data_IF_218608442030
#
_entry.id   IF_218608442030
#
_cell.length_a   1.000
_cell.length_b   1.000
_cell.length_c   1.000
_cell.angle_alpha   90.00
_cell.angle_beta   90.00
_cell.angle_gamma   90.00
#
_symmetry.space_group_name_H-M   'P 1'
#
loop_
_entity.id
_entity.type
_entity.pdbx_description
1 polymer ?
#
# COMPACT_ATOMS: atom_id res chain seq x y z
N UNK A 1 -2.14 -15.31 10.00
CA UNK A 1 -2.85 -14.46 11.33
C UNK A 1 -3.22 -13.38 11.35
N UNK A 2 -4.59 -12.58 12.00
CA UNK A 2 -5.25 -11.23 11.85
C UNK A 2 -4.63 -10.84 13.16
N UNK A 3 -4.33 -9.52 12.90
CA UNK A 3 -4.09 -8.60 14.07
C UNK A 3 -4.88 -7.45 14.27
N UNK A 4 -5.26 -6.94 15.39
CA UNK A 4 -5.89 -5.98 16.07
C UNK A 4 -5.06 -4.84 16.25
N UNK A 5 -5.03 -3.78 16.97
CA UNK A 5 -4.14 -2.67 17.66
C UNK A 5 -3.27 -3.23 18.68
N UNK A 6 -2.34 -2.53 18.97
CA UNK A 6 -1.19 -2.86 19.30
C UNK A 6 -1.57 -3.88 20.86
N UNK A 7 -2.44 -2.84 21.56
CA UNK A 7 -3.15 -3.14 23.42
C UNK A 7 -4.02 -4.13 23.31
N UNK A 8 -4.45 -4.37 21.69
CA UNK A 8 -5.25 -5.92 21.96
C UNK A 8 -4.76 -7.14 22.08
N UNK A 9 -5.64 -7.78 22.27
CA UNK A 9 -5.67 -8.90 22.40
C UNK A 9 -6.06 -9.65 22.00
N UNK A 10 -5.82 -11.63 20.83
CA UNK A 10 -6.27 -12.29 20.10
C UNK A 10 -7.50 -12.31 21.50
N UNK A 11 -8.43 -13.26 21.25
CA UNK A 11 -9.35 -13.38 21.70
C UNK A 11 -9.29 -14.94 22.16
N UNK A 12 -9.02 -15.94 21.84
CA UNK A 12 -8.26 -16.88 22.68
C UNK A 12 -7.48 -17.36 23.58
N UNK A 13 -6.52 -16.12 23.74
CA UNK A 13 -5.89 -15.71 24.54
C UNK A 13 -6.40 -15.19 25.84
N UNK A 14 -7.78 -14.49 25.27
CA UNK A 14 -8.42 -13.67 26.17
C UNK A 14 -8.56 -15.22 26.99
N UNK A 15 -9.42 -15.73 26.61
CA UNK A 15 -9.98 -17.20 27.15
C UNK A 15 -9.28 -18.00 27.74
N UNK A 16 -8.09 -18.31 27.23
CA UNK A 16 -6.75 -18.75 27.81
C UNK A 16 -6.41 -18.20 29.05
N UNK A 17 -6.22 -16.98 28.83
CA UNK A 17 -5.76 -16.46 30.18
C UNK A 17 -4.29 -15.65 29.74
N UNK A 18 -3.92 -16.28 28.39
CA UNK A 18 -2.73 -15.60 28.09
C UNK A 18 -2.56 -13.62 27.60
N UNK A 19 -1.63 -13.37 28.27
CA UNK A 19 -1.52 -11.65 28.57
C UNK A 19 -0.78 -10.80 27.55
N UNK A 20 -0.21 -11.68 26.43
CA UNK A 20 0.20 -11.36 25.11
C UNK A 20 -0.41 -10.61 24.63
N UNK A 21 -0.23 -9.67 23.89
CA UNK A 21 -0.90 -8.53 23.01
C UNK A 21 -0.22 -8.73 21.76
N UNK A 22 -1.35 -8.33 20.81
CA UNK A 22 -0.65 -8.04 19.28
C UNK A 22 0.50 -7.36 19.13
N UNK A 23 0.84 -6.40 19.66
CA UNK A 23 1.89 -5.60 19.74
C UNK A 23 3.28 -6.53 20.03
N UNK A 24 3.16 -7.89 21.78
CA UNK A 24 4.19 -8.75 21.72
C UNK A 24 4.31 -9.72 20.43
N UNK A 25 3.02 -9.75 19.51
CA UNK A 25 3.14 -11.12 18.69
C UNK A 25 3.56 -10.27 17.27
N UNK A 26 3.23 -8.76 17.23
CA UNK A 26 4.33 -8.22 15.73
C UNK A 26 5.66 -7.85 16.27
N UNK A 27 6.00 -8.46 17.39
CA UNK A 27 7.90 -8.01 17.33
C UNK A 27 8.41 -9.95 16.39
N UNK A 28 9.69 -9.57 16.41
CA UNK A 28 10.75 -10.91 15.53
C UNK A 28 10.38 -12.04 16.04
N UNK A 29 10.37 -12.11 17.54
CA UNK A 29 10.28 -13.62 18.02
C UNK A 29 8.85 -14.43 17.69
N UNK A 30 7.63 -12.89 18.18
CA UNK A 30 6.05 -13.15 18.10
C UNK A 30 6.06 -13.62 16.33
N UNK A 31 6.99 -12.95 15.95
CA UNK A 31 6.74 -13.02 13.97
C UNK A 31 7.30 -15.02 13.77
N UNK A 32 8.71 -15.05 14.78
CA UNK A 32 8.98 -16.11 13.93
C UNK A 32 8.44 -17.36 14.97
N UNK A 33 7.53 -17.59 15.92
CA UNK A 33 6.29 -18.34 16.25
C UNK A 33 5.24 -18.27 15.59
N UNK A 34 4.94 -17.17 14.64
CA UNK A 34 3.73 -17.49 13.63
C UNK A 34 4.24 -18.15 12.50
N UNK A 35 5.27 -17.66 12.34
CA UNK A 35 5.47 -18.68 11.11
C UNK A 35 6.06 -20.01 10.86
N UNK A 36 5.35 -20.91 11.85
CA UNK A 36 5.35 -22.46 11.85
C UNK A 36 4.22 -22.69 11.95
N UNK A 37 3.52 -21.93 11.32
CA UNK A 37 1.71 -21.90 11.60
C UNK A 37 1.24 -21.22 10.25
N UNK A 38 1.39 -19.95 9.51
CA UNK A 38 0.87 -18.89 9.40
C UNK A 38 2.02 -18.63 7.85
N UNK A 39 1.47 -18.31 6.40
CA UNK A 39 2.41 -17.95 5.71
C UNK A 39 2.54 -16.44 5.34
N UNK A 40 1.15 -15.69 6.39
CA UNK A 40 1.00 -14.55 6.57
C UNK A 40 0.12 -13.66 7.45
N UNK A 41 0.34 -12.53 7.85
CA UNK A 41 -0.04 -11.75 8.53
C UNK A 41 -1.20 -10.44 8.11
N UNK A 42 -2.32 -10.55 8.27
CA UNK A 42 -3.22 -9.52 8.03
C UNK A 42 -3.08 -8.14 9.55
N UNK A 43 -1.83 -7.43 9.55
CA UNK A 43 -2.16 -6.60 10.85
C UNK A 43 -3.25 -5.16 10.19
N UNK A 44 -4.25 -4.71 11.50
CA UNK A 44 -4.09 -3.31 11.49
C UNK A 44 -3.46 -2.25 10.76
N UNK A 45 -3.96 -1.88 9.53
CA UNK A 45 -2.84 -0.39 9.16
C UNK A 45 -2.23 0.15 9.87
N UNK A 46 -2.83 0.65 11.12
CA UNK A 46 -2.24 1.04 12.37
C UNK A 46 -0.96 0.00 13.00
N UNK A 47 -0.92 -0.87 13.13
CA UNK A 47 0.25 -1.47 13.30
C UNK A 47 1.71 -1.06 12.47
N UNK A 48 1.34 -0.55 11.39
CA UNK A 48 2.36 -0.45 10.53
C UNK A 48 2.67 0.93 10.69
N UNK A 49 1.67 1.56 10.29
CA UNK A 49 1.67 3.24 10.35
C UNK A 49 1.01 3.61 11.58
N UNK A 50 1.44 3.75 12.65
CA UNK A 50 0.67 4.71 14.18
C UNK A 50 0.44 5.55 13.74
N UNK A 51 -0.84 6.43 14.45
CA UNK A 51 -1.39 7.58 14.91
C UNK A 51 -1.05 8.48 16.05
N UNK A 52 -0.50 9.59 16.47
CA UNK A 52 -1.06 9.94 17.89
C UNK A 52 -2.17 10.48 17.67
N UNK A 53 -2.41 11.04 19.12
CA UNK A 53 -4.31 11.57 19.64
C UNK A 53 -4.87 12.27 18.46
N UNK A 54 -4.34 12.91 17.84
CA UNK A 54 -4.60 13.73 17.03
C UNK A 54 -4.38 13.86 15.72
N UNK A 55 -4.59 12.29 15.45
CA UNK A 55 -4.91 11.90 14.23
C UNK A 55 -3.52 11.92 13.39
N UNK A 56 -2.57 12.40 13.60
CA UNK A 56 -1.31 12.71 13.16
C UNK A 56 -0.49 11.43 12.80
N UNK A 57 0.12 11.07 11.56
CA UNK A 57 1.13 10.05 11.23
C UNK A 57 2.16 9.91 12.45
N UNK A 58 2.68 8.88 12.34
CA UNK A 58 3.98 8.71 13.62
C UNK A 58 4.75 7.63 12.50
N UNK A 59 5.99 8.01 12.80
CA UNK A 59 7.37 6.99 11.86
C UNK A 59 6.72 5.38 11.89
N UNK A 60 6.60 4.78 10.59
CA UNK A 60 6.52 3.60 10.30
C UNK A 60 7.10 2.59 11.32
N UNK A 61 6.78 1.47 11.76
CA UNK A 61 7.37 0.44 12.41
C UNK A 61 7.80 -0.55 11.68
N UNK A 62 8.71 -1.09 12.24
CA UNK A 62 9.21 -3.12 11.82
C UNK A 62 8.70 -3.92 11.44
N UNK A 63 7.45 -3.66 11.43
CA UNK A 63 6.33 -4.69 11.44
C UNK A 63 6.34 -5.71 10.07
N UNK A 64 6.62 -5.20 9.32
CA UNK A 64 6.68 -5.12 7.81
C UNK A 64 7.94 -5.94 7.40
N UNK A 65 9.41 -5.10 7.72
CA UNK A 65 10.54 -6.02 7.35
C UNK A 65 10.70 -7.50 8.39
N UNK A 66 9.89 -7.48 9.55
CA UNK A 66 10.37 -8.66 10.24
C UNK A 66 9.73 -9.31 10.33
N UNK A 67 8.31 -9.06 9.59
CA UNK A 67 7.51 -10.42 9.01
C UNK A 67 7.70 -11.08 7.53
N UNK A 68 8.62 -10.23 7.26
CA UNK A 68 9.50 -10.53 5.38
C UNK A 68 11.13 -11.65 5.93
N UNK A 69 11.33 -10.95 7.20
CA UNK A 69 12.73 -11.59 7.53
C UNK A 69 12.03 -13.09 8.20
N UNK A 70 11.28 -13.18 9.31
CA UNK A 70 10.14 -14.41 9.09
C UNK A 70 9.45 -15.45 8.33
N UNK A 71 9.94 -14.85 6.78
CA UNK A 71 8.82 -15.56 5.72
C UNK A 71 7.94 -15.37 5.26
N UNK A 72 7.04 -14.51 6.49
CA UNK A 72 5.44 -14.00 6.23
C UNK A 72 5.27 -13.05 5.37
N UNK A 73 4.15 -13.24 4.64
CA UNK A 73 3.51 -12.21 4.13
C UNK A 73 2.64 -11.10 4.77
N UNK A 74 2.87 -9.95 3.95
CA UNK A 74 1.86 -8.71 5.23
C UNK A 74 0.62 -8.00 4.27
N UNK A 75 -0.68 -8.23 4.58
CA UNK A 75 -1.53 -7.98 3.85
C UNK A 75 -2.75 -7.01 5.16
N UNK A 76 -1.96 -5.65 5.47
CA UNK A 76 -3.15 -5.16 5.94
C UNK A 76 -4.31 -4.59 6.06
N UNK A 77 -5.27 -4.33 6.55
CA UNK A 77 -6.79 -4.09 6.42
C UNK A 77 -7.00 -2.87 7.65
N UNK A 78 -8.05 -2.12 7.28
CA UNK A 78 -8.61 -2.05 6.45
C UNK A 78 -8.25 -0.46 5.28
N UNK A 79 -8.09 -0.26 4.47
CA UNK A 79 -8.07 1.25 3.55
C UNK A 79 -10.10 1.39 3.28
N UNK A 80 -9.94 2.84 3.30
CA UNK A 80 -11.06 3.56 3.22
C UNK A 80 -10.67 4.69 2.88
N UNK A 81 -11.82 5.24 1.76
CA UNK A 81 -11.51 6.66 1.28
C UNK A 81 -12.01 7.70 2.21
N UNK A 82 -12.90 7.86 2.97
CA UNK A 82 -13.47 8.58 3.14
C UNK A 82 -12.57 9.38 4.40
N UNK A 83 -12.96 10.43 4.41
CA UNK A 83 -11.58 11.33 5.11
C UNK A 83 -11.60 10.85 6.99
N UNK A 84 -13.05 10.50 7.50
CA UNK A 84 -12.59 9.69 8.71
C UNK A 84 -11.62 8.51 9.15
N UNK A 85 -11.52 8.02 8.34
CA UNK A 85 -10.91 6.78 8.43
C UNK A 85 -9.25 7.06 7.84
N UNK A 86 -8.97 8.71 7.39
CA UNK A 86 -8.00 8.66 7.11
C UNK A 86 -6.94 9.42 7.95
N UNK A 87 -5.53 9.67 7.98
CA UNK A 87 -4.63 10.19 8.88
C UNK A 87 -5.00 12.03 8.55
N UNK A 88 -4.67 12.67 9.18
CA UNK A 88 -4.96 14.11 9.10
C UNK A 88 -3.58 14.40 7.99
N UNK A 89 -2.39 13.79 7.84
CA UNK A 89 -1.03 14.21 6.68
C UNK A 89 -1.68 13.80 4.85
N UNK A 90 -2.74 12.98 5.17
CA UNK A 90 -3.27 12.84 3.56
C UNK A 90 -3.99 13.74 3.44
N UNK A 91 -4.67 15.16 3.73
CA UNK A 91 -5.61 15.73 3.66
C UNK A 91 -6.70 15.65 3.23
N UNK A 92 -7.28 14.26 3.63
CA UNK A 92 -8.77 13.92 2.41
C UNK A 92 -8.13 13.00 0.98
N UNK A 93 -6.92 12.75 1.15
CA UNK A 93 -6.35 12.30 -0.26
C UNK A 93 -5.76 10.91 -0.01
N UNK A 94 -7.01 9.58 -0.60
CA UNK A 94 -6.45 8.77 0.12
C UNK A 94 -5.91 7.97 -0.67
N UNK A 95 -5.52 8.32 -2.16
CA UNK A 95 -4.27 7.80 -2.98
C UNK A 95 -3.01 8.01 -2.04
N UNK A 96 -2.49 8.75 -1.42
CA UNK A 96 -1.27 9.13 -0.69
C UNK A 96 -1.09 7.76 0.48
N UNK A 97 -2.06 7.32 1.32
CA UNK A 97 -2.33 6.31 1.59
C UNK A 97 -2.10 4.89 1.16
N UNK A 98 -2.58 4.80 0.43
CA UNK A 98 -2.30 3.29 -0.85
C UNK A 98 -0.62 3.37 -1.07
N UNK A 99 -0.29 4.76 -1.63
CA UNK A 99 1.21 5.06 -2.10
C UNK A 99 2.02 4.57 -0.70
N UNK A 100 1.80 5.37 0.35
CA UNK A 100 2.48 4.95 1.30
C UNK A 100 2.82 3.36 1.56
N UNK A 101 1.66 3.08 1.65
CA UNK A 101 1.86 1.45 2.35
C UNK A 101 2.36 0.81 1.18
N UNK A 102 2.29 0.65 -0.04
CA UNK A 102 2.49 0.38 -1.27
C UNK A 102 4.08 0.12 -1.06
N UNK A 103 5.07 2.02 -1.09
CA UNK A 103 6.20 1.77 -0.74
C UNK A 103 6.80 1.21 0.19
N UNK A 104 5.87 1.03 1.45
CA UNK A 104 6.65 0.30 2.58
C UNK A 104 6.88 -0.95 2.54
N UNK A 105 6.37 -1.66 0.87
CA UNK A 105 6.44 -3.40 0.94
C UNK A 105 5.54 -3.93 1.28
N UNK A 106 4.21 -3.77 1.62
CA UNK A 106 3.59 -4.88 1.74
C UNK A 106 2.81 -5.47 0.32
N UNK A 107 2.39 -6.72 1.12
CA UNK A 107 2.18 -7.78 -0.78
C UNK A 107 0.87 -7.56 -1.39
N UNK A 108 0.22 -6.86 -0.42
CA UNK A 108 -1.22 -6.71 -0.64
C UNK A 108 -2.11 -5.76 0.81
N UNK A 109 -3.42 -5.63 0.25
CA UNK A 109 -4.46 -5.26 1.33
C UNK A 109 -5.64 -5.71 1.12
N UNK A 110 -6.43 -5.18 2.28
CA UNK A 110 -7.33 -5.25 2.51
C UNK A 110 -8.31 -3.95 2.29
N UNK A 111 -9.30 -3.51 0.76
CA UNK A 111 -9.84 -2.37 0.95
C UNK A 111 -11.19 -2.31 0.60
N UNK A 112 -12.16 -1.69 0.91
CA UNK A 112 -13.66 -1.19 1.08
C UNK A 112 -13.45 -0.60 -0.40
N UNK A 113 -12.86 0.42 -0.60
CA UNK A 113 -12.75 1.37 -1.93
C UNK A 113 -11.30 0.08 -3.30
N UNK A 114 -11.73 -0.75 -3.88
CA UNK A 114 -10.91 -1.41 -4.23
C UNK A 114 -10.25 -1.32 -5.75
N UNK A 115 -11.40 0.01 -6.32
CA UNK A 115 -11.12 0.86 -7.21
C UNK A 115 -10.02 1.62 -7.54
N UNK A 116 -9.82 2.44 -6.29
CA UNK A 116 -8.74 3.00 -5.80
C UNK A 116 -7.29 2.44 -5.41
N UNK A 117 -7.77 1.25 -4.59
CA UNK A 117 -6.09 0.24 -4.87
C UNK A 117 -6.06 0.52 -5.58
N UNK A 118 -6.54 -0.45 -7.16
CA UNK A 118 -6.25 -0.93 -8.32
C UNK A 118 -5.23 0.16 -9.03
N UNK A 119 -5.97 1.55 -9.02
CA UNK A 119 -5.80 2.74 -9.85
C UNK A 119 -4.13 2.37 -9.32
N UNK A 120 -3.81 2.35 -7.97
CA UNK A 120 -2.51 3.02 -7.08
C UNK A 120 -1.88 2.45 -7.31
N UNK A 121 -1.77 0.69 -7.36
CA UNK A 121 -1.23 -0.56 -7.26
C UNK A 121 -0.83 -0.25 -8.83
N UNK A 122 -1.76 -0.33 -10.13
CA UNK A 122 -1.02 0.09 -11.25
C UNK A 122 -0.33 0.77 -11.77
N UNK A 123 -0.41 2.10 -11.32
CA UNK A 123 0.13 3.53 -11.38
C UNK A 123 1.84 3.00 -10.87
N UNK A 124 2.04 2.44 -9.73
CA UNK A 124 3.08 2.23 -9.05
C UNK A 124 3.90 1.03 -10.01
N UNK A 125 3.43 -0.12 -10.52
CA UNK A 125 3.82 -1.36 -11.23
C UNK A 125 4.23 -0.93 -12.66
N UNK A 126 4.19 0.40 -13.11
CA UNK A 126 4.75 1.02 -14.13
C UNK A 126 3.64 0.86 -15.70
N UNK A 127 2.45 -0.06 -15.29
CA UNK A 127 1.12 -0.36 -16.15
C UNK A 127 1.71 -1.11 -17.97
N UNK A 128 1.28 -2.48 -18.04
CA UNK A 128 1.59 -2.52 -19.27
C UNK A 128 0.55 -1.61 -20.18
N UNK A 129 -1.21 -1.27 -19.95
CA UNK A 129 -1.58 -0.60 -20.56
C UNK A 129 -3.09 -0.23 -20.15
N UNK A 130 -2.82 0.66 -19.33
CA UNK A 130 -4.04 1.77 -19.61
C UNK A 130 -3.96 2.93 -18.64
N UNK A 131 -4.14 4.13 -19.03
CA UNK A 131 -4.03 5.25 -18.16
C UNK A 131 -5.94 5.60 -17.74
N UNK A 132 -5.53 6.12 -16.24
CA UNK A 132 -6.84 6.44 -15.53
C UNK A 132 -7.71 8.03 -15.93
N UNK A 133 -8.65 8.25 -16.26
CA UNK A 133 -8.92 9.71 -16.67
C UNK A 133 -9.90 9.87 -14.99
N UNK A 134 -9.59 10.88 -14.34
CA UNK A 134 -10.53 11.38 -13.07
C UNK A 134 -11.88 11.39 -13.23
N UNK A 135 -12.32 11.32 -12.05
CA UNK A 135 -14.48 11.68 -11.71
C UNK A 135 -14.02 13.29 -11.42
N UNK A 136 -14.03 13.98 -13.20
CA UNK A 136 -14.13 15.20 -13.12
C UNK A 136 -13.40 15.89 -14.35
N UNK A 137 -12.87 15.11 -15.13
CA UNK A 137 -11.89 16.16 -16.28
C UNK A 137 -12.63 16.87 -17.16
N UNK A 138 -11.74 17.93 -16.91
CA UNK A 138 -12.02 19.58 -17.79
C UNK A 138 -10.16 19.63 -17.86
N UNK A 139 -9.19 19.42 -18.89
CA UNK A 139 -8.63 20.42 -19.46
C UNK A 139 -8.48 20.64 -20.83
N UNK A 140 -8.89 21.67 -21.29
CA UNK A 140 -8.90 21.94 -22.36
C UNK A 140 -7.74 22.67 -22.98
N UNK A 141 -6.69 22.34 -24.04
CA UNK A 141 -5.97 22.83 -25.41
C UNK A 141 -4.47 22.25 -25.08
N UNK A 142 -3.90 22.03 -26.06
CA UNK A 142 -2.02 22.13 -26.77
C UNK A 142 -2.35 21.67 -28.24
N UNK A 143 -2.41 22.14 -29.16
CA UNK A 143 -2.27 22.32 -30.23
C UNK A 143 -0.64 21.93 -30.42
N UNK A 144 -0.03 20.71 -31.46
CA UNK A 144 1.12 20.58 -31.53
C UNK A 144 0.98 20.86 -33.18
N UNK A 145 1.72 21.51 -33.88
CA UNK A 145 1.78 21.60 -35.56
C UNK A 145 2.09 20.60 -36.02
N UNK A 146 2.03 20.07 -37.41
CA UNK A 146 2.51 19.21 -37.92
C UNK A 146 3.33 19.80 -38.82
N UNK A 147 4.81 19.20 -38.91
CA UNK A 147 5.74 20.12 -40.06
C UNK A 147 7.40 18.59 -39.78
N UNK A 148 6.71 18.15 -41.01
CA UNK A 148 8.81 17.71 -41.73
C UNK A 148 8.19 16.37 -42.38
N UNK A 149 7.39 16.81 -43.67
CA UNK A 149 8.31 15.49 -44.41
C UNK A 149 8.30 16.29 -45.92
N UNK A 150 9.82 16.22 -46.16
CA UNK A 150 9.80 16.11 -47.64
C UNK A 150 11.49 15.66 -47.82
N UNK A 151 11.33 14.09 -48.63
CA UNK A 151 12.07 13.61 -49.55
C UNK A 151 13.42 14.02 -49.75
N UNK A 152 14.82 13.82 -49.78
CA UNK A 152 15.35 13.34 -50.88
C UNK A 152 16.20 11.93 -51.26
N UNK A 153 15.76 11.94 -52.67
CA UNK A 153 16.72 10.34 -53.27
C UNK A 153 17.69 10.66 -54.07
N UNK A 154 18.97 10.26 -53.49
CA UNK A 154 19.53 9.92 -54.79
C UNK A 154 20.65 9.03 -54.78
N UNK A 155 20.83 7.78 -55.74
CA UNK A 155 21.73 6.85 -55.64
C UNK A 155 22.79 7.26 -56.70
N UNK A 156 23.89 6.47 -56.49
CA UNK A 156 24.94 6.15 -57.19
C UNK A 156 25.81 4.88 -56.94
N UNK A 157 26.28 4.33 -57.99
CA UNK A 157 26.82 3.19 -57.73
C UNK A 157 28.06 3.09 -57.81
N UNK A 158 28.68 2.11 -57.83
CA UNK A 158 30.09 1.85 -57.98
C UNK A 158 31.39 1.79 -56.51
N UNK A 159 32.15 0.34 -56.91
CA UNK A 159 32.34 -0.25 -57.53
C UNK A 159 32.44 -1.86 -56.57
#
# INVERSE_FOLDING_TARGET
QLFGGAAQRPFDFIVSGDTRTYGDLATPTGLGAIANYADGIGPSKRLIIPTNTENQLLPPTTLVSDAHQAGLLVHPYTFRDEDVFLAADYNGNPVLEYEQFFNLGIDGLFSDNPDTAFAVRNRIAGNPNQSVPEPGMVFALGLVPLAGLLHRRNAQSKA
#
